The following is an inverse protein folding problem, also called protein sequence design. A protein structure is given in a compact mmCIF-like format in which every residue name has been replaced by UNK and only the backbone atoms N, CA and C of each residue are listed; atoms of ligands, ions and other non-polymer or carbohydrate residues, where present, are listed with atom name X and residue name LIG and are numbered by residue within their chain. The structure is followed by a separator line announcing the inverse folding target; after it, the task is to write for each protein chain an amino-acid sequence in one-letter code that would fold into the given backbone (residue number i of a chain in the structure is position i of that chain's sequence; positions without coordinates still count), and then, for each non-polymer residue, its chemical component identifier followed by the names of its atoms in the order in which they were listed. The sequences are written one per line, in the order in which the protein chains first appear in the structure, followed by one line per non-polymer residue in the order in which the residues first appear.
data_IF_310690202632
#
_entry.id   IF_310690202632
#
_cell.length_a   1.000
_cell.length_b   1.000
_cell.length_c   1.000
_cell.angle_alpha   90.00
_cell.angle_beta   90.00
_cell.angle_gamma   90.00
#
_symmetry.space_group_name_H-M   'P 1'
#
loop_
_entity.id
_entity.type
_entity.pdbx_description
1 polymer ?
#
# COMPACT_ATOMS: atom_id res chain seq x y z
N UNK A 1 4.02 1.95 -3.64
CA UNK A 1 4.89 1.73 -4.56
C UNK A 1 6.24 2.22 -4.11
N UNK A 2 6.56 3.69 -4.07
CA UNK A 2 7.90 3.99 -3.90
C UNK A 2 8.32 3.91 -3.09
N UNK A 3 8.04 4.01 -1.77
CA UNK A 3 8.46 3.17 -0.29
C UNK A 3 8.92 1.69 -0.16
N UNK A 4 8.28 0.72 -1.10
CA UNK A 4 8.95 -0.65 -1.47
C UNK A 4 10.06 -0.56 -2.41
N UNK A 5 10.21 0.21 -3.42
CA UNK A 5 11.26 0.47 -4.71
C UNK A 5 12.33 0.98 -3.38
N UNK A 6 12.29 2.11 -2.84
CA UNK A 6 13.43 2.66 -1.95
C UNK A 6 14.08 1.81 -0.80
N UNK A 7 13.05 0.59 -0.67
CA UNK A 7 13.44 -0.86 0.31
C UNK A 7 13.05 -0.63 1.59
N UNK A 8 12.20 0.72 2.01
CA UNK A 8 11.50 0.68 3.29
C UNK A 8 10.66 -0.78 3.64
N UNK A 9 10.51 -1.59 3.09
CA UNK A 9 9.43 -2.67 3.47
C UNK A 9 9.78 -3.21 5.27
N UNK A 10 11.20 -3.55 5.41
CA UNK A 10 11.35 -4.03 6.51
C UNK A 10 10.68 -2.99 8.04
N UNK A 11 11.23 -1.25 7.63
CA UNK A 11 10.46 -0.53 8.63
C UNK A 11 8.84 -0.26 8.79
N UNK A 12 8.80 -0.77 7.56
CA UNK A 12 7.17 -0.59 7.63
C UNK A 12 6.62 -1.69 8.39
N UNK A 13 6.99 -2.88 8.26
CA UNK A 13 6.94 -4.27 8.70
C UNK A 13 6.76 -3.87 10.15
N UNK A 14 8.09 -3.29 10.82
CA UNK A 14 8.12 -3.39 12.22
C UNK A 14 6.95 -2.10 13.00
N UNK A 15 7.01 -1.01 12.18
CA UNK A 15 5.96 0.39 12.61
C UNK A 15 4.32 -0.93 13.09
N UNK A 16 4.07 -1.46 11.73
CA UNK A 16 3.25 -2.35 11.56
C UNK A 16 2.93 -3.02 12.91
N UNK A 17 3.90 -3.87 13.18
CA UNK A 17 3.70 -4.90 14.75
C UNK A 17 3.57 -3.88 16.10
N UNK A 18 4.29 -2.68 15.72
CA UNK A 18 3.73 -1.47 16.98
C UNK A 18 1.99 -1.15 16.78
N UNK A 19 1.65 -1.07 16.09
CA UNK A 19 0.14 -0.91 15.74
C UNK A 19 -0.89 -1.84 16.60
N UNK A 20 -1.67 -1.10 17.43
CA UNK A 20 -2.75 -1.84 17.39
C UNK A 20 -3.61 -3.15 16.73
N UNK A 21 -3.94 -4.48 16.75
CA UNK A 21 -4.58 -5.34 16.25
C UNK A 21 -6.04 -4.55 15.11
N UNK A 22 -6.88 -3.39 15.86
CA UNK A 22 -8.16 -3.14 15.58
C UNK A 22 -7.65 -2.06 15.09
N UNK A 23 -7.16 -1.93 13.75
CA UNK A 23 -6.66 -0.34 13.27
C UNK A 23 -7.84 -0.33 11.63
N UNK A 24 -7.70 1.00 11.19
CA UNK A 24 -8.38 1.27 9.63
C UNK A 24 -6.84 1.20 8.87
N UNK A 25 -6.32 0.74 7.78
CA UNK A 25 -5.32 1.00 7.23
C UNK A 25 -5.61 1.17 5.76
N UNK A 26 -4.99 2.12 5.05
CA UNK A 26 -5.45 2.72 3.70
C UNK A 26 -3.85 2.14 3.39
N UNK A 27 -4.16 1.92 1.85
CA UNK A 27 -2.37 1.84 0.76
C UNK A 27 -3.27 2.51 -0.60
N UNK A 28 -2.04 3.63 -0.79
CA UNK A 28 -2.50 3.81 -1.75
C UNK A 28 -0.99 3.72 -2.42
N UNK A 29 -1.08 3.42 -4.40
CA UNK A 29 -0.01 3.21 -4.89
C UNK A 29 0.00 3.97 -6.39
N UNK A 30 0.51 4.18 -7.27
CA UNK A 30 -0.05 4.40 -8.30
C UNK A 30 -0.03 3.36 -9.54
N UNK A 31 0.68 1.92 -9.31
CA UNK A 31 1.14 0.71 -9.72
C UNK A 31 1.09 -0.11 -8.70
N UNK A 32 0.18 -1.37 -8.82
CA UNK A 32 -0.27 -2.85 -8.71
C UNK A 32 0.96 -3.96 -8.95
N UNK A 33 1.88 -3.76 -8.16
CA UNK A 33 2.71 -4.46 -8.38
C UNK A 33 2.53 -5.70 -7.43
N UNK A 34 2.71 -7.25 -7.46
CA UNK A 34 2.53 -8.35 -6.52
C UNK A 34 3.11 -8.19 -5.42
N UNK A 35 3.39 -7.14 -5.30
CA UNK A 35 4.58 -6.87 -3.48
C UNK A 35 3.37 -6.22 -2.92
N UNK A 36 2.95 -5.15 -3.78
CA UNK A 36 1.97 -4.18 -3.35
C UNK A 36 0.76 -4.92 -3.04
N UNK A 37 0.24 -5.87 -3.97
CA UNK A 37 -0.88 -6.79 -3.45
C UNK A 37 -0.82 -7.61 -2.32
N UNK A 38 0.52 -7.99 -1.99
CA UNK A 38 0.89 -8.73 -0.72
C UNK A 38 0.96 -7.96 0.82
N UNK A 39 1.32 -7.00 0.43
CA UNK A 39 1.55 -5.85 1.44
C UNK A 39 -0.31 -5.78 1.86
N UNK A 40 -0.96 -4.95 0.70
CA UNK A 40 -2.32 -5.16 1.21
C UNK A 40 -2.87 -6.10 2.11
N UNK A 41 -2.79 -7.19 1.40
CA UNK A 41 -3.67 -8.59 1.89
C UNK A 41 -3.13 -8.54 3.64
N UNK A 42 -1.72 -8.48 3.77
CA UNK A 42 -1.57 -8.71 5.01
C UNK A 42 -1.63 -7.69 6.12
N UNK A 43 -2.01 -6.38 5.76
CA UNK A 43 -1.68 -5.43 6.47
C UNK A 43 -3.36 -5.13 6.64
N UNK A 44 -4.43 -4.87 5.67
CA UNK A 44 -5.87 -4.40 5.24
C UNK A 44 -6.49 -5.30 6.27
N UNK A 45 -7.78 -5.38 6.33
CA UNK A 45 -8.48 -6.02 7.30
C UNK A 45 -9.98 -6.03 6.38
N UNK A 46 -9.97 -7.08 5.22
CA UNK A 46 -11.42 -6.78 4.08
C UNK A 46 -11.21 -5.44 3.57
N UNK A 47 -10.26 -5.09 2.74
CA UNK A 47 -10.24 -3.79 2.10
C UNK A 47 -11.28 -3.99 0.65
N UNK A 48 -11.46 -2.45 0.74
CA UNK A 48 -12.08 -2.28 -0.75
C UNK A 48 -11.00 -1.82 -1.65
N UNK A 49 -10.98 -2.99 -2.51
CA UNK A 49 -10.16 -1.84 -3.77
C UNK A 49 -10.71 -1.23 -4.47
N UNK A 50 -10.10 -0.06 -4.94
CA UNK A 50 -10.28 1.06 -6.29
C UNK A 50 -9.61 1.46 -6.51
N UNK A 51 -9.56 1.39 -8.12
CA UNK A 51 -8.93 1.47 -9.14
C UNK A 51 -9.65 3.03 -9.81
N UNK A 52 -8.43 3.77 -10.12
CA UNK A 52 -9.35 5.01 -10.65
C UNK A 52 -8.33 5.23 -12.14
N UNK A 53 -9.24 4.98 -13.28
CA UNK A 53 -7.98 4.98 -14.81
C UNK A 53 -7.73 4.03 -15.04
N UNK A 54 -7.19 4.07 -16.60
CA UNK A 54 -6.65 3.25 -17.29
C UNK A 54 -5.17 3.26 -16.99
N UNK A 55 -4.69 2.33 -16.85
CA UNK A 55 -3.26 1.62 -16.37
C UNK A 55 -2.54 2.89 -17.06
N UNK A 56 -2.01 3.80 -16.28
CA UNK A 56 -0.49 4.65 -16.95
C UNK A 56 -1.02 5.97 -16.87
N UNK A 57 -2.09 7.03 -16.25
CA UNK A 57 -2.13 8.30 -15.75
C UNK A 57 -1.89 8.30 -14.47
N UNK A 58 -0.08 8.54 -13.72
CA UNK A 58 -0.07 9.38 -12.67
C UNK A 58 -0.34 11.00 -12.77
N UNK A 59 -1.11 10.68 -11.14
CA UNK A 59 -1.83 12.38 -11.14
C UNK A 59 -1.00 13.36 -11.46
N UNK A 60 -1.68 14.53 -11.87
CA UNK A 60 -1.11 16.01 -12.21
C UNK A 60 -0.39 16.39 -11.10
N UNK A 61 0.69 16.73 -11.09
CA UNK A 61 1.27 17.83 -9.94
C UNK A 61 0.93 19.03 -9.88
N UNK A 62 0.39 19.08 -8.63
CA UNK A 62 -0.31 20.79 -8.24
C UNK A 62 0.90 21.80 -7.48
#
# INVERSE_FOLDING_TARGET
DRMLDMGFLPAIRRILSMLPAKRQTLLFSATMSSDIEKLARTTMKDPKLIEVGPRGQTAPQV
#
